data_IF_337425982252
#
_entry.id   IF_337425982252
#
_cell.length_a   1.000
_cell.length_b   1.000
_cell.length_c   1.000
_cell.angle_alpha   90.00
_cell.angle_beta   90.00
_cell.angle_gamma   90.00
#
_symmetry.space_group_name_H-M   'P 1'
#
loop_
_entity.id
_entity.type
_entity.pdbx_description
1 polymer ?
#
# COMPACT_ATOMS: atom_id res chain seq x y z
N UNK A 1 23.31 -1.98 1.63
CA UNK A 1 22.14 -1.05 2.01
C UNK A 1 20.55 -1.42 1.52
N UNK A 2 20.20 -2.04 0.36
CA UNK A 2 19.39 -2.44 0.02
C UNK A 2 18.97 -3.06 -0.84
N UNK A 3 18.03 -4.56 0.28
CA UNK A 3 18.37 -5.53 -0.09
C UNK A 3 16.73 -6.06 0.50
N UNK A 4 16.67 -5.44 1.95
CA UNK A 4 15.48 -5.84 2.58
C UNK A 4 13.91 -5.21 2.30
N UNK A 5 14.60 -4.17 1.45
CA UNK A 5 12.75 -3.29 1.18
C UNK A 5 12.68 -4.13 0.15
N UNK A 6 13.63 -4.42 -1.25
CA UNK A 6 13.02 -5.50 -1.93
C UNK A 6 12.88 -6.65 -1.75
N UNK A 7 13.23 -7.62 -0.85
CA UNK A 7 12.80 -8.55 -0.30
C UNK A 7 11.06 -8.80 -0.10
N UNK A 8 10.73 -7.44 1.17
CA UNK A 8 9.56 -7.27 1.58
C UNK A 8 8.61 -6.93 0.46
N UNK A 9 8.69 -6.14 -0.35
CA UNK A 9 7.98 -6.18 -1.48
C UNK A 9 7.87 -7.01 -2.40
N UNK A 10 8.86 -8.05 -2.39
CA UNK A 10 8.83 -9.74 -3.20
C UNK A 10 7.75 -10.69 -2.56
N UNK A 11 8.20 -10.29 -1.03
CA UNK A 11 7.14 -11.32 -0.18
C UNK A 11 5.76 -10.94 -0.28
N UNK A 12 5.49 -9.51 -0.24
CA UNK A 12 4.22 -8.74 0.27
C UNK A 12 3.59 -9.33 -1.44
N UNK A 13 4.24 -8.69 -2.59
CA UNK A 13 3.80 -9.48 -4.14
C UNK A 13 3.19 -10.33 -3.90
N UNK A 14 3.83 -11.54 -3.05
CA UNK A 14 4.23 -13.24 -3.71
C UNK A 14 2.51 -12.98 -2.92
N UNK A 15 2.61 -12.13 -0.94
CA UNK A 15 1.14 -13.03 -0.88
C UNK A 15 -0.07 -12.58 -1.14
N UNK A 16 0.21 -11.90 -2.77
CA UNK A 16 -1.15 -11.73 -3.42
C UNK A 16 -1.83 -12.37 -3.90
N UNK A 17 -0.90 -13.11 -4.35
CA UNK A 17 -0.89 -14.10 -5.67
C UNK A 17 -1.82 -15.67 -4.88
N UNK A 18 -1.42 -15.52 -3.21
CA UNK A 18 -1.58 -17.20 -2.47
C UNK A 18 -2.95 -17.16 -2.57
N UNK A 19 -3.43 -18.64 -2.36
CA UNK A 19 -4.88 -18.45 -1.93
C UNK A 19 -5.08 -18.34 -0.37
N UNK A 20 -6.13 -17.32 -0.23
CA UNK A 20 -6.31 -17.31 1.26
C UNK A 20 -7.77 -16.59 0.98
N UNK A 21 -8.68 -16.84 2.26
CA UNK A 21 -9.95 -16.56 3.06
C UNK A 21 -11.21 -16.94 1.66
N UNK A 22 -10.98 -18.26 1.06
CA UNK A 22 -11.32 -18.66 0.06
C UNK A 22 -11.36 -18.41 -1.42
N UNK A 23 -10.63 -17.31 -1.69
CA UNK A 23 -9.81 -16.63 -2.98
C UNK A 23 -8.61 -16.84 -3.68
N UNK A 24 -8.61 -17.32 -4.46
CA UNK A 24 -7.67 -18.12 -5.50
C UNK A 24 -6.36 -16.29 -5.61
N UNK A 25 -6.72 -15.47 -5.16
CA UNK A 25 -5.46 -14.36 -5.29
C UNK A 25 -6.69 -13.06 -4.58
N UNK A 26 -6.00 -12.24 -4.38
CA UNK A 26 -6.04 -10.61 -4.07
C UNK A 26 -5.94 -9.81 -2.91
N UNK A 27 -6.59 -9.01 -2.90
CA UNK A 27 -5.80 -7.70 -2.06
C UNK A 27 -6.33 -8.01 -0.29
N UNK A 28 -5.25 -7.67 0.37
CA UNK A 28 -5.25 -8.28 2.03
C UNK A 28 -5.17 -6.88 2.28
N UNK A 29 -5.23 -7.23 3.95
CA UNK A 29 -4.85 -6.48 4.91
C UNK A 29 -3.81 -7.37 5.84
N UNK A 30 -2.56 -6.57 6.64
CA UNK A 30 -1.67 -7.10 7.05
C UNK A 30 -1.29 -6.52 8.51
N UNK A 31 -1.68 -6.75 9.67
CA UNK A 31 -1.44 -6.13 10.74
C UNK A 31 0.02 -5.21 10.72
N UNK A 32 0.10 -4.41 11.84
CA UNK A 32 1.58 -4.00 11.56
C UNK A 32 2.36 -5.19 12.44
N UNK A 33 2.07 -5.42 13.49
CA UNK A 33 2.86 -6.63 13.89
C UNK A 33 3.55 -7.83 13.10
N UNK A 34 2.45 -8.41 11.66
CA UNK A 34 3.14 -9.32 11.06
C UNK A 34 3.68 -8.68 10.04
N UNK A 35 3.48 -6.99 9.94
CA UNK A 35 4.38 -6.72 8.57
C UNK A 35 5.96 -6.39 9.17
N UNK A 36 5.86 -5.77 10.08
CA UNK A 36 7.12 -5.98 11.01
C UNK A 36 7.92 -6.86 11.10
N UNK A 37 7.15 -8.17 11.55
CA UNK A 37 7.69 -10.01 11.82
C UNK A 37 8.21 -9.90 10.22
N UNK A 38 7.31 -9.77 9.08
CA UNK A 38 7.80 -10.12 7.92
C UNK A 38 9.13 -9.42 7.13
N UNK A 39 9.46 -8.48 7.68
CA UNK A 39 10.69 -7.57 7.83
C UNK A 39 12.03 -7.99 8.31
N UNK A 40 11.91 -9.22 9.26
CA UNK A 40 12.92 -9.27 10.63
C UNK A 40 12.53 -8.63 11.60
N UNK A 41 12.16 -7.18 11.30
CA UNK A 41 12.86 -6.07 12.72
C UNK A 41 11.37 -6.49 13.51
N UNK A 42 11.77 -5.26 14.40
CA UNK A 42 10.78 -5.17 15.50
C UNK A 42 10.24 -4.11 15.62
N UNK A 43 10.76 -2.88 14.89
CA UNK A 43 10.06 -1.55 14.42
C UNK A 43 10.45 -1.21 12.97
N UNK A 44 9.83 -0.61 12.10
CA UNK A 44 10.16 -0.17 11.01
C UNK A 44 10.00 1.63 11.00
N UNK A 45 10.89 2.50 10.68
CA UNK A 45 10.28 3.93 10.49
C UNK A 45 10.11 3.97 9.07
N UNK A 46 9.55 5.78 9.05
CA UNK A 46 8.67 6.05 7.97
C UNK A 46 9.87 5.82 6.60
N UNK A 47 10.83 5.67 6.53
CA UNK A 47 11.67 5.86 5.45
C UNK A 47 11.83 4.25 5.18
N UNK A 48 11.76 3.52 5.94
CA UNK A 48 11.60 1.84 5.72
C UNK A 48 10.28 1.70 5.01
N UNK A 49 9.22 2.13 5.46
CA UNK A 49 7.93 2.26 4.87
C UNK A 49 8.09 3.03 3.33
N UNK A 50 8.53 4.25 3.36
CA UNK A 50 8.18 4.81 1.98
C UNK A 50 9.52 3.88 0.91
N UNK A 51 10.12 3.49 1.75
CA UNK A 51 11.11 2.55 0.63
C UNK A 51 9.86 1.31 -0.05
N UNK A 52 9.65 0.75 0.83
CA UNK A 52 9.10 -0.08 0.93
C UNK A 52 7.74 -0.30 -0.13
N UNK A 53 6.91 0.92 0.00
CA UNK A 53 6.08 1.46 -0.83
C UNK A 53 6.60 1.91 -2.20
N UNK A 54 7.90 2.31 -2.61
CA UNK A 54 8.30 2.14 -3.71
C UNK A 54 8.96 1.39 -4.24
N UNK A 55 9.28 -0.12 -3.67
CA UNK A 55 9.37 -1.65 -4.56
C UNK A 55 8.40 -2.14 -4.99
N UNK A 56 7.11 -2.30 -4.42
CA UNK A 56 5.91 -2.41 -4.42
C UNK A 56 5.56 -1.28 -5.56
N UNK A 57 4.98 -0.49 -5.49
CA UNK A 57 5.12 0.58 -7.00
C UNK A 57 5.52 0.06 -7.96
N UNK A 58 6.94 -0.34 -8.27
CA UNK A 58 7.55 -0.52 -8.95
C UNK A 58 7.47 -2.24 -9.60
N UNK A 59 6.69 -3.16 -8.73
CA UNK A 59 5.70 -4.01 -8.98
C UNK A 59 4.48 -4.06 -9.56
N UNK A 60 3.44 -3.03 -9.20
CA UNK A 60 2.54 -2.73 -10.03
C UNK A 60 1.55 -3.15 -8.63
N UNK A 61 2.24 -2.89 -7.74
CA UNK A 61 1.41 -2.99 -6.26
C UNK A 61 1.36 -2.04 -5.20
N UNK A 62 0.08 -1.10 -4.37
CA UNK A 62 0.02 -0.22 -3.23
C UNK A 62 0.30 -0.89 -1.89
N UNK A 63 0.86 -0.09 -1.33
CA UNK A 63 0.89 -0.18 -0.03
C UNK A 63 -0.15 0.98 0.36
N UNK A 64 -1.19 0.88 1.85
CA UNK A 64 -1.83 1.83 2.32
C UNK A 64 -1.77 1.47 3.70
N UNK A 65 -1.51 2.22 4.49
CA UNK A 65 -0.90 2.49 6.13
C UNK A 65 -2.64 3.20 6.19
N UNK A 66 -2.92 2.20 7.17
CA UNK A 66 -4.36 2.87 8.18
C UNK A 66 -3.86 2.54 9.69
N UNK A 67 -2.89 2.88 10.11
CA UNK A 67 -2.14 2.94 11.02
C UNK A 67 -2.00 1.91 12.19
N UNK A 68 -2.84 1.20 12.24
CA UNK A 68 -2.66 0.01 12.97
C UNK A 68 -2.26 -1.34 11.72
N UNK A 69 -2.99 -1.67 10.82
CA UNK A 69 -2.64 -2.35 9.55
C UNK A 69 -2.09 -1.38 8.15
N UNK A 70 -1.90 -2.62 7.51
CA UNK A 70 -1.52 -2.00 6.04
C UNK A 70 -2.38 -2.46 5.23
N UNK A 71 -3.03 -1.87 3.79
CA UNK A 71 -3.42 -2.68 2.56
C UNK A 71 -2.83 -2.58 2.20
N UNK A 72 -2.74 -3.92 0.84
CA UNK A 72 -1.76 -4.15 0.19
C UNK A 72 -3.16 -4.54 -1.32
N UNK A 73 -2.86 -3.71 -1.97
CA UNK A 73 -3.69 -3.83 -4.11
C UNK A 73 -3.20 -3.43 -4.92
N UNK A 74 -3.45 -3.99 -6.11
CA UNK A 74 -3.01 -3.95 -7.01
C UNK A 74 -2.66 -2.47 -8.02
N UNK A 75 -1.82 -1.95 -8.04
CA UNK A 75 -2.24 -0.64 -8.64
C UNK A 75 -3.47 -0.01 -9.79
N UNK A 76 -3.45 -1.23 -10.67
CA UNK A 76 -4.81 -1.80 -11.25
C UNK A 76 -6.04 -1.42 -10.26
N UNK A 77 -6.06 -1.45 -9.68
CA UNK A 77 -7.29 -1.61 -9.04
C UNK A 77 -7.52 -0.54 -7.81
N UNK A 78 -6.10 0.27 -7.66
CA UNK A 78 -6.01 1.71 -6.66
C UNK A 78 -7.07 2.58 -8.10
N UNK A 79 -6.50 2.35 -9.02
CA UNK A 79 -6.87 3.16 -10.82
C UNK A 79 -7.80 3.12 -11.09
N UNK A 80 -8.93 2.13 -10.37
CA UNK A 80 -10.29 2.17 -10.81
C UNK A 80 -11.24 3.02 -10.19
N UNK A 81 -10.46 3.67 -9.09
CA UNK A 81 -11.27 4.55 -8.12
C UNK A 81 -11.52 5.57 -9.16
N UNK A 82 -12.83 6.65 -9.05
CA UNK A 82 -13.68 7.66 -9.71
C UNK A 82 -12.05 8.53 -9.57
N UNK A 83 -11.91 8.93 -10.37
CA UNK A 83 -10.98 10.64 -10.30
C UNK A 83 -12.19 11.50 -10.35
N UNK A 84 -11.61 12.79 -9.23
CA UNK A 84 -12.43 13.59 -9.09
C UNK A 84 -11.92 14.40 -10.09
N UNK A 85 -12.55 15.67 -10.77
CA UNK A 85 -12.41 16.63 -12.01
C UNK A 85 -12.48 17.70 -10.96
N UNK A 86 -12.02 19.03 -11.77
CA UNK A 86 -11.93 20.42 -10.84
C UNK A 86 -13.71 20.88 -10.56
N UNK A 87 -14.51 20.29 -11.49
CA UNK A 87 -16.08 20.82 -10.98
C UNK A 87 -16.44 20.14 -9.89
N UNK A 88 -16.15 19.11 -9.38
CA UNK A 88 -16.23 18.20 -8.03
C UNK A 88 -15.50 19.11 -7.15
N UNK A 89 -14.37 19.62 -7.11
CA UNK A 89 -13.78 20.08 -6.55
C UNK A 89 -14.95 21.89 -5.66
N UNK A 90 -15.07 22.29 -6.81
CA UNK A 90 -15.58 23.41 -6.18
C UNK A 90 -17.08 23.28 -5.56
N UNK A 91 -17.33 22.45 -4.96
CA UNK A 91 -18.56 22.23 -4.50
C UNK A 91 -17.90 21.78 -2.24
N UNK A 92 -16.68 21.92 -2.60
CA UNK A 92 -16.36 21.95 -1.20
C UNK A 92 -14.85 22.88 -0.88
N UNK A 93 -14.29 23.63 -2.04
CA UNK A 93 -13.29 24.25 -1.75
C UNK A 93 -14.14 25.71 -0.95
N UNK A 94 -13.57 26.30 -0.16
CA UNK A 94 -13.53 27.68 -0.21
C UNK A 94 -13.89 28.65 -0.88
N UNK A 95 -14.90 29.67 -0.79
CA UNK A 95 -14.65 30.63 -1.75
C UNK A 95 -13.72 31.27 -1.81
N UNK A 96 -12.58 31.95 -3.19
CA UNK A 96 -11.41 32.61 -3.01
C UNK A 96 -11.55 33.80 -2.08
N UNK A 97 -10.56 33.86 -1.29
CA UNK A 97 -10.24 35.19 -0.20
C UNK A 97 -9.84 36.24 -1.24
N UNK A 98 -11.01 37.16 -1.33
CA UNK A 98 -10.93 38.62 -1.71
C UNK A 98 -9.96 39.31 -0.98
#
# INVERSE_FOLDING_TARGET
MGDMHKQMADRLARLYDLPYGGKAQGRYRISAKLFHALAGRRRLYEDDIRLITRELLERGYVLIDMGTYYSVLTAATAGSYRRVNAEALNHVLPPPAV
#
